data_IF_857129089672
#
_entry.id   IF_857129089672
#
_cell.length_a   1.000
_cell.length_b   1.000
_cell.length_c   1.000
_cell.angle_alpha   90.00
_cell.angle_beta   90.00
_cell.angle_gamma   90.00
#
_symmetry.space_group_name_H-M   'P 1'
#
loop_
_entity.id
_entity.type
_entity.pdbx_description
1 polymer ?
#
# COMPACT_ATOMS: atom_id res chain seq x y z
N UNK A 1 -33.77 -6.32 -43.51
CA UNK A 1 -33.31 -5.96 -41.52
C UNK A 1 -33.14 -4.27 -41.74
N UNK A 2 -33.43 -3.86 -40.76
CA UNK A 2 -33.44 -2.24 -41.07
C UNK A 2 -32.40 -2.21 -39.94
N UNK A 3 -31.90 -0.86 -40.37
CA UNK A 3 -30.08 -0.24 -39.14
C UNK A 3 -30.41 -0.89 -37.98
N UNK A 4 -31.38 -0.73 -37.27
CA UNK A 4 -31.73 -0.71 -35.64
C UNK A 4 -31.39 -2.27 -35.72
N UNK A 5 -31.83 -3.13 -36.20
CA UNK A 5 -31.47 -4.83 -36.22
C UNK A 5 -30.02 -4.75 -36.65
N UNK A 6 -29.35 -4.19 -37.33
CA UNK A 6 -27.82 -4.79 -37.66
C UNK A 6 -27.16 -3.96 -36.59
N UNK A 7 -27.77 -2.73 -35.79
CA UNK A 7 -26.80 -2.34 -34.95
C UNK A 7 -27.15 -2.61 -33.60
N UNK A 8 -28.13 -4.05 -32.79
CA UNK A 8 -28.64 -4.11 -31.86
C UNK A 8 -27.72 -5.55 -32.12
N UNK A 9 -27.55 -6.69 -33.25
CA UNK A 9 -26.64 -7.58 -33.85
C UNK A 9 -25.60 -7.25 -33.40
N UNK A 10 -25.23 -6.63 -33.80
CA UNK A 10 -23.01 -5.94 -33.44
C UNK A 10 -23.34 -5.92 -32.07
N UNK A 11 -23.93 -4.94 -31.17
CA UNK A 11 -23.66 -5.07 -29.37
C UNK A 11 -24.03 -6.54 -29.13
N UNK A 12 -24.89 -6.91 -28.96
CA UNK A 12 -24.77 -8.43 -28.68
C UNK A 12 -23.82 -9.93 -29.05
N UNK A 13 -23.16 -9.23 -30.61
CA UNK A 13 -21.97 -9.91 -30.57
C UNK A 13 -20.70 -9.46 -29.98
N UNK A 14 -20.44 -8.25 -29.50
CA UNK A 14 -19.36 -7.71 -29.34
C UNK A 14 -19.36 -8.13 -27.53
N UNK A 15 -20.59 -7.88 -27.09
CA UNK A 15 -21.26 -8.08 -25.58
C UNK A 15 -20.64 -10.45 -25.36
N UNK A 16 -20.96 -10.53 -26.40
CA UNK A 16 -20.39 -11.71 -26.55
C UNK A 16 -19.25 -12.19 -26.48
N UNK A 17 -18.22 -11.56 -27.40
CA UNK A 17 -17.00 -11.80 -27.65
C UNK A 17 -16.17 -11.29 -26.02
N UNK A 18 -16.46 -9.85 -25.59
CA UNK A 18 -16.32 -9.43 -23.97
C UNK A 18 -16.27 -10.85 -23.28
N UNK A 19 -17.97 -11.22 -23.12
CA UNK A 19 -18.13 -11.87 -21.87
C UNK A 19 -16.86 -13.42 -22.04
N UNK A 20 -16.90 -13.98 -23.17
CA UNK A 20 -15.87 -15.10 -23.56
C UNK A 20 -14.31 -14.76 -23.20
N UNK A 21 -13.88 -13.32 -23.63
CA UNK A 21 -12.52 -12.95 -23.17
C UNK A 21 -12.52 -12.98 -21.55
N UNK A 22 -13.75 -12.57 -21.08
CA UNK A 22 -13.52 -12.52 -19.36
C UNK A 22 -13.57 -13.82 -18.84
N UNK A 23 -14.33 -14.90 -19.56
CA UNK A 23 -14.41 -16.34 -18.95
C UNK A 23 -12.89 -17.15 -18.84
N UNK A 24 -12.14 -17.08 -20.72
CA UNK A 24 -10.36 -17.36 -20.16
C UNK A 24 -9.65 -16.92 -19.48
N UNK A 25 -10.15 -15.31 -19.26
CA UNK A 25 -9.29 -14.39 -18.58
C UNK A 25 -9.31 -15.34 -16.72
N UNK A 26 -10.31 -14.89 -16.10
CA UNK A 26 -10.63 -15.97 -14.82
C UNK A 26 -10.25 -17.59 -15.19
N UNK A 27 -10.24 -18.10 -15.74
CA UNK A 27 -9.71 -20.06 -16.08
C UNK A 27 -8.37 -19.45 -16.07
N UNK A 28 -7.48 -18.71 -16.53
CA UNK A 28 -6.53 -18.60 -16.40
C UNK A 28 -5.73 -17.72 -14.76
N UNK A 29 -6.12 -17.34 -14.22
CA UNK A 29 -6.38 -16.60 -12.68
C UNK A 29 -6.40 -17.79 -11.89
N UNK A 30 -7.39 -18.83 -12.27
CA UNK A 30 -8.01 -19.93 -11.20
C UNK A 30 -6.82 -21.07 -11.54
N UNK A 31 -6.24 -21.25 -12.80
CA UNK A 31 -5.14 -21.69 -12.34
C UNK A 31 -3.99 -21.89 -11.75
N UNK A 32 -3.33 -20.40 -12.36
CA UNK A 32 -2.64 -19.28 -11.57
C UNK A 32 -2.74 -19.73 -9.79
N UNK A 33 -3.50 -19.56 -9.67
CA UNK A 33 -4.19 -19.31 -8.07
C UNK A 33 -3.98 -20.55 -7.43
N UNK A 34 -4.37 -22.23 -8.47
CA UNK A 34 -4.09 -23.32 -7.94
C UNK A 34 -2.76 -23.83 -8.14
N UNK A 35 -2.04 -23.51 -8.55
CA UNK A 35 -0.54 -23.42 -8.86
C UNK A 35 0.18 -22.96 -7.70
N UNK A 36 -0.29 -21.36 -7.45
CA UNK A 36 0.39 -20.80 -6.30
C UNK A 36 0.07 -22.02 -4.92
N UNK A 37 -1.59 -22.19 -4.44
CA UNK A 37 -1.87 -23.43 -3.81
C UNK A 37 -1.27 -24.53 -3.80
N UNK A 38 -0.46 -24.82 -5.05
CA UNK A 38 0.21 -26.53 -4.66
C UNK A 38 1.82 -26.04 -4.56
N UNK A 39 2.30 -24.96 -4.73
CA UNK A 39 3.51 -24.54 -4.23
C UNK A 39 3.70 -24.39 -2.83
N UNK A 40 2.66 -24.21 -2.20
CA UNK A 40 2.53 -23.89 -0.74
C UNK A 40 2.45 -25.22 -0.16
N UNK A 41 1.51 -26.01 -0.83
CA UNK A 41 1.38 -27.68 -0.67
C UNK A 41 2.34 -28.90 -0.72
N UNK A 42 3.07 -28.28 -1.42
CA UNK A 42 4.58 -29.33 -1.88
C UNK A 42 5.19 -28.91 -1.23
N UNK A 43 5.57 -28.11 -0.13
CA UNK A 43 6.57 -28.00 0.36
C UNK A 43 6.63 -28.91 1.78
N UNK A 44 6.39 -30.68 1.05
CA UNK A 44 6.73 -31.13 2.55
C UNK A 44 7.80 -30.99 3.16
N UNK A 45 8.72 -29.79 3.75
CA UNK A 45 9.27 -29.50 4.79
C UNK A 45 9.61 -30.89 5.61
N UNK A 46 11.04 -31.96 5.71
CA UNK A 46 11.26 -32.50 6.53
C UNK A 46 10.86 -31.86 8.04
N UNK A 47 10.04 -32.60 8.42
CA UNK A 47 9.97 -31.69 9.94
C UNK A 47 10.76 -31.75 10.38
N UNK A 48 11.14 -30.29 10.76
CA UNK A 48 12.18 -29.77 11.92
C UNK A 48 11.61 -30.43 12.93
N UNK A 49 12.52 -31.29 13.59
CA UNK A 49 12.08 -32.05 14.94
C UNK A 49 11.87 -30.89 15.94
N UNK A 50 10.43 -30.89 16.81
CA UNK A 50 10.53 -30.01 17.62
C UNK A 50 11.75 -30.39 18.88
N UNK A 51 12.80 -29.40 18.02
CA UNK A 51 13.81 -29.32 19.34
C UNK A 51 12.95 -27.62 19.89
N UNK A 52 12.77 -28.01 21.25
CA UNK A 52 12.16 -26.74 22.15
C UNK A 52 13.08 -26.12 21.89
N UNK A 53 13.19 -24.75 20.81
CA UNK A 53 14.40 -23.86 21.09
C UNK A 53 13.78 -22.49 21.82
N UNK A 54 13.92 -23.04 23.26
CA UNK A 54 14.08 -22.30 24.01
C UNK A 54 12.92 -20.80 23.89
N UNK A 55 12.16 -21.03 24.58
CA UNK A 55 11.36 -18.79 24.74
C UNK A 55 12.24 -18.79 25.57
N UNK A 56 13.79 -18.62 25.21
CA UNK A 56 14.65 -17.44 25.47
C UNK A 56 13.89 -16.04 25.15
N UNK A 57 13.34 -15.05 25.94
CA UNK A 57 12.26 -14.55 25.58
C UNK A 57 12.92 -13.25 24.63
N UNK A 58 13.23 -13.20 23.18
CA UNK A 58 13.51 -12.16 22.47
C UNK A 58 12.02 -11.15 22.97
N UNK A 59 12.22 -10.18 23.75
CA UNK A 59 11.50 -9.29 23.56
C UNK A 59 11.64 -8.42 22.53
N UNK A 60 10.11 -8.25 21.61
CA UNK A 60 10.21 -7.44 20.60
C UNK A 60 11.38 -6.43 20.01
N UNK A 61 12.27 -6.23 19.72
CA UNK A 61 13.66 -5.33 19.82
C UNK A 61 12.63 -4.14 19.54
N UNK A 62 13.33 -3.14 20.35
CA UNK A 62 12.38 -2.13 20.33
C UNK A 62 12.07 -1.30 18.92
N UNK A 63 10.51 -1.31 18.76
CA UNK A 63 10.40 -1.26 17.49
C UNK A 63 11.05 -0.10 16.52
N UNK A 64 11.68 0.13 15.53
CA UNK A 64 12.30 1.46 15.07
C UNK A 64 11.68 2.29 15.17
N UNK A 65 12.39 3.81 15.91
CA UNK A 65 11.52 5.18 15.48
C UNK A 65 11.29 5.44 14.52
N UNK A 66 10.47 4.61 13.22
CA UNK A 66 10.03 4.64 11.87
C UNK A 66 9.00 5.68 11.88
N UNK A 67 8.09 5.82 13.09
CA UNK A 67 6.87 6.73 13.51
C UNK A 67 7.45 8.24 12.94
N UNK A 68 8.84 8.13 14.14
CA UNK A 68 9.28 9.88 14.12
C UNK A 68 10.13 10.15 12.64
N UNK A 69 10.40 9.06 11.96
CA UNK A 69 11.63 9.29 10.80
C UNK A 69 10.33 9.58 9.99
N UNK A 70 9.88 8.86 10.00
CA UNK A 70 8.15 8.72 8.85
C UNK A 70 7.29 10.37 8.80
N UNK A 71 7.32 10.67 10.02
CA UNK A 71 6.81 12.12 10.35
C UNK A 71 7.32 13.40 9.97
N UNK A 72 8.79 13.05 10.17
CA UNK A 72 9.63 14.08 9.80
C UNK A 72 9.63 14.64 8.33
N UNK A 73 9.96 13.38 7.85
CA UNK A 73 9.61 13.26 6.56
C UNK A 73 8.80 13.66 5.67
N UNK A 74 7.60 13.05 6.34
CA UNK A 74 6.48 13.80 5.61
C UNK A 74 5.87 15.50 6.44
N UNK A 75 6.55 15.98 6.99
CA UNK A 75 5.95 17.89 7.25
C UNK A 75 7.17 17.71 6.76
N UNK A 76 8.29 17.39 6.62
CA UNK A 76 9.17 18.34 5.68
C UNK A 76 9.11 18.59 4.22
N UNK A 77 8.26 17.11 3.57
CA UNK A 77 8.00 17.09 2.48
C UNK A 77 6.67 18.12 2.29
N UNK A 78 5.22 18.71 3.22
CA UNK A 78 4.42 18.83 3.52
C UNK A 78 4.57 20.56 3.17
N UNK A 79 5.77 20.88 3.92
CA UNK A 79 6.00 22.27 4.45
C UNK A 79 6.95 22.98 2.91
N UNK A 80 8.33 21.80 3.31
CA UNK A 80 9.37 22.87 2.32
C UNK A 80 8.90 22.52 0.75
N UNK A 81 8.54 21.19 0.74
CA UNK A 81 8.13 21.11 -1.33
C UNK A 81 6.91 21.23 -1.30
N UNK A 82 6.26 21.06 -0.87
CA UNK A 82 4.46 21.41 -1.01
C UNK A 82 3.96 22.90 -1.07
N UNK A 83 4.52 23.77 0.31
CA UNK A 83 4.31 24.73 0.82
C UNK A 83 2.61 24.55 1.30
N UNK A 84 2.31 23.16 1.97
CA UNK A 84 1.15 23.02 2.54
C UNK A 84 1.33 23.55 4.06
N UNK A 85 0.72 24.42 4.71
CA UNK A 85 0.51 24.49 5.82
C UNK A 85 -1.01 23.53 6.14
N UNK A 86 -0.43 22.53 7.19
CA UNK A 86 -1.15 21.92 7.76
C UNK A 86 -1.94 22.55 8.80
N UNK A 87 -3.42 22.78 9.11
CA UNK A 87 -3.93 22.99 10.33
C UNK A 87 -4.15 22.24 11.30
N UNK A 88 -4.32 22.42 12.53
CA UNK A 88 -4.16 21.77 13.59
C UNK A 88 -4.88 20.26 13.49
N UNK A 89 -5.86 20.04 13.28
CA UNK A 89 -6.70 18.71 12.65
C UNK A 89 -6.37 17.65 11.52
N UNK A 90 -6.27 18.65 10.56
CA UNK A 90 -5.41 17.39 9.85
C UNK A 90 -4.16 17.75 10.06
N UNK A 91 -3.26 18.19 11.05
CA UNK A 91 -1.64 17.41 11.48
C UNK A 91 -2.46 15.88 12.46
N UNK A 92 -3.72 16.32 13.14
CA UNK A 92 -3.74 15.28 14.07
C UNK A 92 -4.26 14.01 13.64
N UNK A 93 -5.12 14.27 12.19
CA UNK A 93 -5.26 13.20 11.33
C UNK A 93 -4.41 12.74 11.00
N UNK A 94 -3.32 12.98 10.35
CA UNK A 94 -1.78 12.90 9.94
C UNK A 94 -0.70 11.72 10.56
N UNK A 95 -1.04 12.23 11.90
CA UNK A 95 -0.04 11.87 12.75
C UNK A 95 -0.74 10.48 13.51
N UNK A 96 -2.49 10.58 13.60
CA UNK A 96 -2.92 9.33 13.83
C UNK A 96 -2.76 8.28 12.71
N UNK A 97 -2.42 8.47 11.74
CA UNK A 97 -2.53 7.51 10.42
C UNK A 97 -1.21 7.10 10.47
N UNK A 98 -0.18 7.73 10.56
CA UNK A 98 1.21 7.63 10.56
C UNK A 98 1.62 6.61 11.52
N UNK A 99 0.47 6.99 12.73
CA UNK A 99 1.17 5.58 14.38
C UNK A 99 0.54 4.33 13.54
N UNK A 100 -0.70 4.42 12.78
CA UNK A 100 -1.06 3.31 12.72
C UNK A 100 -0.56 1.98 11.20
N UNK A 101 -0.20 3.18 10.09
CA UNK A 101 0.81 2.50 9.25
C UNK A 101 2.11 2.06 9.58
N UNK A 102 2.95 2.91 10.33
CA UNK A 102 4.23 2.52 11.50
C UNK A 102 4.29 1.14 12.28
N UNK A 103 3.14 1.10 12.79
CA UNK A 103 2.70 0.09 14.15
C UNK A 103 2.33 -1.39 12.88
N UNK A 104 1.98 -1.13 11.70
CA UNK A 104 2.04 -1.92 10.69
C UNK A 104 3.51 -2.24 9.69
N UNK A 105 3.70 -1.28 9.56
CA UNK A 105 4.99 -1.53 8.81
C UNK A 105 6.03 -1.98 9.79
N UNK A 106 6.17 -1.75 11.21
CA UNK A 106 6.54 -2.67 12.20
C UNK A 106 7.22 -4.05 12.35
N UNK A 107 5.89 -3.97 11.60
CA UNK A 107 5.79 -5.87 11.95
C UNK A 107 6.42 -6.30 10.67
N UNK A 108 6.80 -5.95 9.44
CA UNK A 108 7.66 -6.46 8.68
C UNK A 108 9.00 -7.28 8.84
N UNK A 109 9.79 -7.91 8.00
CA UNK A 109 10.84 -8.33 8.56
C UNK A 109 12.12 -7.27 8.35
N UNK A 110 11.54 -7.28 7.16
CA UNK A 110 12.66 -6.09 6.26
C UNK A 110 12.72 -4.69 7.35
N UNK A 111 11.56 -4.78 8.03
CA UNK A 111 11.70 -3.28 8.76
C UNK A 111 12.27 -3.32 10.27
N UNK A 112 12.45 -4.99 10.91
CA UNK A 112 12.95 -5.16 11.70
C UNK A 112 14.48 -5.06 11.91
N UNK A 113 14.71 -5.85 10.41
CA UNK A 113 16.41 -5.92 9.96
C UNK A 113 17.28 -4.66 10.39
N UNK A 114 16.39 -3.80 10.17
CA UNK A 114 16.82 -2.15 10.14
C UNK A 114 17.92 -1.78 11.45
N UNK A 115 17.70 -2.81 12.43
CA UNK A 115 18.28 -2.25 14.02
C UNK A 115 17.84 -1.35 14.89
N UNK A 116 18.43 -0.80 15.69
CA UNK A 116 17.74 0.57 16.63
C UNK A 116 17.22 1.76 15.98
N UNK A 117 18.61 2.57 14.72
CA UNK A 117 18.64 3.30 14.64
C UNK A 117 18.29 3.74 12.71
N UNK A 118 17.19 3.51 12.53
CA UNK A 118 17.34 3.33 11.15
C UNK A 118 16.77 5.13 10.21
N UNK A 119 17.22 5.29 9.31
CA UNK A 119 17.04 6.39 8.92
C UNK A 119 16.07 6.33 7.53
N UNK A 120 15.69 7.58 7.18
CA UNK A 120 14.94 7.11 6.39
C UNK A 120 15.54 6.90 4.37
N UNK A 121 16.39 7.22 4.37
CA UNK A 121 17.66 6.17 3.52
C UNK A 121 17.94 5.04 3.38
N UNK A 122 17.90 4.47 4.92
CA UNK A 122 17.72 3.08 4.75
C UNK A 122 16.33 1.87 4.99
N UNK A 123 15.40 2.38 4.92
CA UNK A 123 14.11 2.26 4.48
C UNK A 123 13.79 1.67 3.02
N UNK A 124 13.55 0.29 2.47
CA UNK A 124 13.93 0.14 1.47
C UNK A 124 12.57 0.80 0.65
N UNK A 125 13.14 0.80 -0.79
CA UNK A 125 11.84 1.87 -1.40
C UNK A 125 10.57 0.77 -1.94
N UNK A 126 10.86 -0.61 -1.25
CA UNK A 126 9.27 -1.28 -1.41
C UNK A 126 8.45 -1.10 0.27
N UNK A 127 9.48 -0.98 0.96
CA UNK A 127 8.82 -0.30 2.37
C UNK A 127 8.13 0.76 2.45
N UNK A 128 8.86 1.72 2.00
CA UNK A 128 8.26 2.95 1.40
C UNK A 128 6.87 3.19 0.82
N UNK A 129 7.08 2.61 -0.84
CA UNK A 129 6.11 2.28 -1.30
C UNK A 129 4.52 2.04 -0.73
N UNK A 130 4.78 0.75 0.39
CA UNK A 130 3.95 0.10 1.02
C UNK A 130 3.50 0.76 2.20
N UNK A 131 3.91 1.81 2.54
CA UNK A 131 3.84 2.99 3.86
C UNK A 131 2.85 3.64 3.06
N UNK A 132 3.50 4.70 1.78
CA UNK A 132 2.65 5.33 1.17
C UNK A 132 0.96 5.32 0.46
N UNK A 133 1.11 3.73 -0.36
CA UNK A 133 -0.17 3.12 -0.25
C UNK A 133 -1.05 2.87 0.72
N UNK A 134 -0.29 2.56 1.76
CA UNK A 134 -1.31 2.50 3.22
C UNK A 134 -1.87 3.84 3.71
N UNK A 135 -0.95 4.70 3.37
CA UNK A 135 -1.62 6.24 4.24
C UNK A 135 -2.39 7.13 3.14
N UNK A 136 -2.20 6.65 2.07
CA UNK A 136 -3.19 7.51 0.94
C UNK A 136 -4.61 6.59 1.18
N UNK A 137 -4.84 5.49 1.89
CA UNK A 137 -5.76 4.29 2.03
C UNK A 137 -6.41 5.19 2.88
N UNK A 138 -5.86 5.50 4.14
CA UNK A 138 -6.28 5.63 5.63
C UNK A 138 -6.94 6.89 5.36
N UNK A 139 -6.10 8.15 4.53
CA UNK A 139 -5.91 9.51 4.56
C UNK A 139 -7.54 9.83 3.67
N UNK A 140 -7.87 8.82 2.40
CA UNK A 140 -8.72 9.07 2.01
C UNK A 140 -10.35 8.82 2.39
N UNK A 141 -10.05 7.87 3.33
CA UNK A 141 -11.38 7.39 4.42
C UNK A 141 -11.35 8.72 5.06
N UNK A 142 -10.34 9.50 5.39
CA UNK A 142 -10.82 10.58 6.56
C UNK A 142 -11.12 11.89 5.20
N UNK A 143 -11.53 11.56 4.01
CA UNK A 143 -11.70 12.84 2.87
C UNK A 143 -10.40 13.49 2.48
N UNK A 144 -8.62 13.00 2.84
CA UNK A 144 -8.09 13.35 2.09
C UNK A 144 -7.79 13.43 0.87
N UNK A 145 -7.78 13.09 0.07
CA UNK A 145 -7.20 12.63 -1.22
C UNK A 145 -5.45 12.91 -1.18
N UNK A 146 -4.97 11.44 -1.10
CA UNK A 146 -3.81 11.38 -0.98
C UNK A 146 -3.02 10.50 -2.39
N UNK A 147 -3.90 10.47 -3.34
CA UNK A 147 -3.51 9.07 -4.31
C UNK A 147 -2.82 9.37 -5.42
N UNK A 148 -1.96 10.53 -5.37
CA UNK A 148 -0.80 10.25 -6.05
C UNK A 148 0.12 10.38 -5.05
N UNK A 149 0.33 10.06 -4.01
CA UNK A 149 2.13 9.34 -3.30
C UNK A 149 2.27 8.41 -4.15
N UNK A 150 1.41 7.54 -4.82
CA UNK A 150 2.14 6.42 -5.60
C UNK A 150 3.20 6.82 -6.60
N UNK A 151 4.09 5.76 -6.22
CA UNK A 151 5.59 5.30 -6.69
C UNK A 151 6.63 6.47 -6.83
N UNK A 152 6.14 7.57 -6.78
CA UNK A 152 7.25 9.00 -6.22
C UNK A 152 6.79 9.86 -5.17
N UNK A 153 7.28 9.90 -4.09
CA UNK A 153 7.45 10.93 -3.23
C UNK A 153 7.96 12.68 -3.78
N UNK A 154 8.15 12.01 -5.00
CA UNK A 154 8.43 13.50 -5.89
C UNK A 154 7.63 13.36 -6.71
N UNK A 155 6.22 13.59 -6.56
CA UNK A 155 5.26 14.72 -7.31
C UNK A 155 4.83 15.88 -6.58
N UNK A 156 5.21 16.77 -5.99
CA UNK A 156 5.48 17.78 -5.43
C UNK A 156 4.75 18.52 -5.63
N UNK A 157 4.85 19.01 -6.85
CA UNK A 157 3.70 20.14 -7.35
C UNK A 157 2.30 19.81 -7.46
N UNK A 158 1.48 18.48 -7.67
CA UNK A 158 0.15 18.44 -7.12
C UNK A 158 -0.38 18.13 -5.99
N UNK A 159 0.16 17.47 -5.34
CA UNK A 159 -0.26 18.03 -3.90
C UNK A 159 -0.74 18.76 -3.25
N UNK A 160 0.13 19.87 -3.53
CA UNK A 160 -0.21 21.55 -2.32
C UNK A 160 -1.44 21.80 -3.10
N UNK A 161 -1.87 21.70 -4.22
CA UNK A 161 -3.04 21.73 -4.57
C UNK A 161 -4.73 21.34 -4.74
N UNK A 162 -4.57 20.32 -3.85
CA UNK A 162 -5.71 19.62 -2.77
C UNK A 162 -5.94 19.45 -1.65
N UNK A 163 -4.67 20.42 -0.72
CA UNK A 163 -4.89 20.92 0.45
C UNK A 163 -5.13 22.51 0.23
N UNK A 164 -4.73 23.19 -0.39
CA UNK A 164 -5.47 24.44 -0.96
C UNK A 164 -6.91 24.45 -1.21
N UNK A 165 -7.33 23.71 -1.80
CA UNK A 165 -8.71 23.45 -1.78
C UNK A 165 -9.72 23.21 -0.73
N UNK A 166 -9.15 23.14 0.46
CA UNK A 166 -10.16 22.61 1.61
C UNK A 166 -9.75 23.86 2.42
N UNK A 167 -9.52 25.30 2.12
CA UNK A 167 -9.07 26.28 3.16
C UNK A 167 -11.05 26.59 2.82
N UNK A 168 -11.75 26.59 4.11
CA UNK A 168 -12.84 26.98 4.57
C UNK A 168 -12.92 27.99 5.09
#
# INVERSE_FOLDING_TARGET
MNNTDYTILQILQGMQETLFALQKGQEELQIRQDALKKDMNGQESPEPAIVHNNLSGAIPRPVPNIKDITLVHIYRMMSHNLGVELDKGNKAILHSCTGFVCDELATLPSVQALGQYPNWSTISQENKNWACTRHACLLRSNGIDFTRCHKNWASVAKVSQLWKNRKK
#
